data_IF_681731168002
#
_entry.id   IF_681731168002
#
_cell.length_a   1.000
_cell.length_b   1.000
_cell.length_c   1.000
_cell.angle_alpha   90.00
_cell.angle_beta   90.00
_cell.angle_gamma   90.00
#
_symmetry.space_group_name_H-M   'P 1'
#
loop_
_entity.id
_entity.type
_entity.pdbx_description
1 polymer ?
#
# COMPACT_ATOMS: atom_id res chain seq x y z
N UNK A 1 15.06 -4.35 -13.86
CA UNK A 1 14.37 -4.40 -15.01
C UNK A 1 12.74 -4.77 -15.28
N UNK A 2 12.38 -5.80 -13.96
CA UNK A 2 11.08 -6.29 -14.72
C UNK A 2 10.29 -5.57 -13.55
N UNK A 3 10.44 -4.65 -12.97
CA UNK A 3 9.61 -3.14 -12.33
C UNK A 3 9.42 -2.09 -12.57
N UNK A 4 10.22 -1.84 -14.32
CA UNK A 4 10.03 -1.14 -15.04
C UNK A 4 8.69 -1.76 -16.33
N UNK A 5 8.62 -2.86 -16.36
CA UNK A 5 7.29 -3.08 -17.56
C UNK A 5 6.17 -2.76 -17.04
N UNK A 6 5.61 -1.82 -18.04
CA UNK A 6 3.99 -1.32 -18.01
C UNK A 6 3.28 -2.52 -18.45
N UNK A 7 2.18 -2.41 -18.32
CA UNK A 7 0.86 -3.30 -19.35
C UNK A 7 1.38 -3.37 -21.01
N UNK A 8 0.59 -5.06 -20.60
CA UNK A 8 0.81 -5.45 -22.23
C UNK A 8 -0.77 -4.62 -22.60
N UNK A 9 -0.62 -4.33 -24.03
CA UNK A 9 -1.91 -4.08 -24.69
C UNK A 9 -3.70 -4.55 -24.31
N UNK A 10 -3.55 -5.78 -24.10
CA UNK A 10 -4.52 -6.16 -23.30
C UNK A 10 -5.09 -5.81 -21.79
N UNK A 11 -3.91 -5.73 -20.99
CA UNK A 11 -3.85 -5.09 -19.68
C UNK A 11 -4.35 -3.41 -19.52
N UNK A 12 -3.96 -3.17 -20.81
CA UNK A 12 -4.52 -1.68 -20.83
C UNK A 12 -6.07 -1.49 -21.13
N UNK A 13 -6.49 -2.57 -22.44
CA UNK A 13 -8.04 -2.58 -22.70
C UNK A 13 -8.51 -3.17 -21.47
N UNK A 14 -7.97 -4.15 -20.39
CA UNK A 14 -8.48 -4.51 -18.98
C UNK A 14 -8.75 -3.05 -18.22
N UNK A 15 -7.71 -2.35 -18.16
CA UNK A 15 -8.18 -1.11 -17.04
C UNK A 15 -9.42 -0.41 -17.50
N UNK A 16 -8.96 0.17 -19.06
CA UNK A 16 -10.76 0.94 -19.60
C UNK A 16 -11.65 -0.06 -18.99
N UNK A 17 -11.61 -1.46 -19.50
CA UNK A 17 -13.11 -2.11 -19.38
C UNK A 17 -13.54 -1.99 -17.95
N UNK A 18 -12.59 -2.77 -16.41
CA UNK A 18 -12.83 -2.23 -15.75
C UNK A 18 -13.88 -0.98 -15.25
N UNK A 19 -13.04 -0.09 -15.43
CA UNK A 19 -13.57 1.51 -15.09
C UNK A 19 -14.71 1.25 -15.68
N UNK A 20 -15.34 0.79 -17.32
CA UNK A 20 -16.76 1.20 -17.58
C UNK A 20 -17.80 0.35 -16.43
N UNK A 21 -17.33 -1.04 -16.45
CA UNK A 21 -18.00 -1.81 -15.07
C UNK A 21 -17.99 -1.34 -13.99
N UNK A 22 -17.39 -0.35 -13.23
CA UNK A 22 -17.27 0.15 -12.43
C UNK A 22 -16.68 -0.04 -10.98
N UNK A 23 -15.49 -1.50 -11.73
CA UNK A 23 -14.71 -2.30 -10.96
C UNK A 23 -13.50 -1.93 -10.60
N UNK A 24 -13.35 -1.48 -9.28
CA UNK A 24 -11.86 -0.40 -8.65
C UNK A 24 -10.69 -1.83 -9.32
N UNK A 25 -9.54 -0.91 -9.36
CA UNK A 25 -8.68 -1.78 -9.55
C UNK A 25 -7.65 -1.86 -8.83
N UNK A 26 -6.76 -2.63 -7.86
CA UNK A 26 -5.45 -2.73 -7.09
C UNK A 26 -4.87 -2.94 -8.07
N UNK A 27 -3.64 -2.31 -7.60
CA UNK A 27 -2.21 -2.24 -8.25
C UNK A 27 -0.92 -2.47 -6.65
N UNK A 28 -1.40 -3.02 -5.90
CA UNK A 28 -0.46 -3.90 -4.68
C UNK A 28 0.68 -4.72 -4.82
N UNK A 29 -0.02 -5.12 -6.28
CA UNK A 29 1.29 -6.22 -6.82
C UNK A 29 1.67 -5.82 -7.97
N UNK A 30 1.54 -5.03 -8.17
CA UNK A 30 2.21 -4.26 -9.53
C UNK A 30 3.14 -4.09 -10.05
N UNK A 31 4.23 -4.13 -11.37
CA UNK A 31 5.29 -3.63 -11.29
C UNK A 31 5.31 -1.79 -10.90
N UNK A 32 6.20 -1.06 -10.96
CA UNK A 32 6.53 0.11 -10.72
C UNK A 32 5.72 1.18 -12.78
N UNK A 33 6.27 0.50 -13.26
CA UNK A 33 5.60 0.40 -14.84
C UNK A 33 4.46 0.28 -14.89
N UNK A 34 3.40 -0.93 -14.41
CA UNK A 34 2.22 -1.06 -14.41
C UNK A 34 1.45 -0.54 -13.64
N UNK A 35 2.11 0.16 -12.64
CA UNK A 35 1.26 1.16 -11.35
C UNK A 35 0.96 2.84 -12.40
N UNK A 36 1.99 2.80 -12.95
CA UNK A 36 2.04 4.38 -13.73
C UNK A 36 1.12 4.18 -14.84
N UNK A 37 0.86 3.00 -15.84
CA UNK A 37 -0.18 3.20 -16.76
C UNK A 37 -1.40 2.43 -15.96
N UNK A 38 -1.44 2.24 -15.27
CA UNK A 38 -3.01 2.22 -14.23
C UNK A 38 -2.96 3.52 -13.96
N UNK A 39 -2.35 4.25 -13.56
CA UNK A 39 -2.30 6.15 -13.45
C UNK A 39 -2.40 6.86 -14.36
N UNK A 40 -1.92 6.28 -15.52
CA UNK A 40 -2.33 7.26 -16.77
C UNK A 40 -3.63 7.07 -17.29
N UNK A 41 -3.88 5.28 -17.47
CA UNK A 41 -5.06 4.69 -18.13
C UNK A 41 -6.75 4.98 -17.60
N UNK A 42 -6.16 4.73 -16.25
CA UNK A 42 -7.58 4.69 -15.43
C UNK A 42 -8.13 6.19 -15.72
N UNK A 43 -9.59 6.05 -15.37
CA UNK A 43 -10.46 7.50 -15.25
C UNK A 43 -11.16 7.51 -14.27
N UNK A 44 -11.26 6.56 -13.07
CA UNK A 44 -11.45 6.27 -11.76
C UNK A 44 -10.53 6.14 -10.74
N UNK A 45 -10.67 6.75 -9.36
CA UNK A 45 -9.63 5.97 -8.63
C UNK A 45 -9.43 4.68 -8.90
N UNK A 46 -7.99 4.67 -7.86
CA UNK A 46 -7.55 3.19 -7.71
C UNK A 46 -7.22 2.49 -6.39
N UNK A 47 -6.69 1.51 -5.88
CA UNK A 47 -6.24 1.14 -4.74
C UNK A 47 -5.09 0.63 -4.88
N UNK A 48 -3.82 1.04 -3.89
CA UNK A 48 -3.04 -0.02 -3.24
C UNK A 48 -3.57 -0.87 -2.51
N UNK A 49 -3.91 -2.03 -1.99
CA UNK A 49 -5.08 -2.54 -1.09
C UNK A 49 -4.19 -2.38 -0.07
N UNK A 50 -2.46 -3.17 -0.09
CA UNK A 50 -1.73 -3.42 1.23
C UNK A 50 -0.42 -2.64 0.27
N UNK A 51 0.16 -1.82 0.59
CA UNK A 51 1.03 -0.83 0.40
C UNK A 51 1.58 -0.25 1.04
N UNK A 52 3.17 -0.06 1.68
CA UNK A 52 3.66 0.86 2.54
C UNK A 52 4.39 2.09 1.72
N UNK A 53 5.27 2.87 2.32
CA UNK A 53 6.16 3.71 1.80
C UNK A 53 7.97 2.76 1.50
N UNK A 54 8.44 3.21 0.38
CA UNK A 54 9.59 2.81 -0.06
C UNK A 54 10.52 3.25 0.54
N UNK A 55 10.15 4.78 0.67
CA UNK A 55 11.80 5.35 1.66
C UNK A 55 11.88 5.18 2.77
N UNK A 56 10.71 4.35 3.39
CA UNK A 56 11.06 4.04 4.97
C UNK A 56 11.35 3.12 4.56
N UNK A 57 11.00 1.68 3.82
CA UNK A 57 11.20 0.74 4.03
C UNK A 57 11.74 0.01 2.22
N UNK A 58 12.79 0.06 1.65
CA UNK A 58 13.35 -0.40 0.53
C UNK A 58 12.81 -1.62 0.00
N UNK A 59 11.88 -2.02 -0.18
CA UNK A 59 11.11 -3.04 -0.72
C UNK A 59 10.39 -2.58 -1.48
N UNK A 60 10.42 -3.75 -3.33
CA UNK A 60 9.65 -3.14 -4.62
C UNK A 60 8.24 -3.13 -4.24
N UNK A 61 7.86 -3.81 -3.30
CA UNK A 61 6.20 -3.97 -2.73
C UNK A 61 5.54 -2.80 -2.41
N UNK A 62 6.80 -1.54 -1.32
CA UNK A 62 6.36 -0.61 -1.17
C UNK A 62 6.16 0.31 -2.31
N UNK A 63 5.38 2.10 -2.26
CA UNK A 63 5.24 2.86 -3.29
C UNK A 63 6.23 3.40 -3.02
N UNK A 64 6.55 4.27 -4.02
CA UNK A 64 7.58 5.34 -3.95
C UNK A 64 7.28 6.79 -4.26
N UNK A 65 7.94 7.86 -3.53
CA UNK A 65 7.24 9.22 -3.43
C UNK A 65 6.21 9.51 -4.19
N UNK A 66 6.56 8.91 -5.54
CA UNK A 66 5.89 9.44 -6.89
C UNK A 66 5.03 8.82 -6.63
N UNK A 67 4.29 7.66 -6.54
CA UNK A 67 3.12 6.72 -6.55
C UNK A 67 2.34 6.97 -5.56
N UNK A 68 2.93 7.76 -3.76
CA UNK A 68 1.89 8.11 -3.21
C UNK A 68 1.04 9.50 -3.60
N UNK A 69 2.36 10.28 -4.03
CA UNK A 69 2.01 11.74 -4.69
C UNK A 69 0.47 11.23 -5.77
N UNK A 70 0.73 10.75 -6.77
CA UNK A 70 -0.21 10.40 -8.21
C UNK A 70 -1.68 9.45 -6.88
N UNK A 71 -1.16 9.03 -5.74
CA UNK A 71 -2.80 8.14 -5.25
C UNK A 71 -3.29 9.40 -4.44
N UNK A 72 -2.96 10.54 -3.83
CA UNK A 72 -3.38 11.34 -3.36
C UNK A 72 -3.77 12.33 -4.61
N UNK A 73 -2.98 12.71 -5.63
CA UNK A 73 -3.82 13.93 -6.79
C UNK A 73 -4.93 13.52 -7.18
N UNK A 74 -5.16 11.41 -7.25
CA UNK A 74 -5.76 10.49 -8.22
C UNK A 74 -7.40 10.92 -7.27
N UNK A 75 -7.24 10.99 -5.82
CA UNK A 75 -8.28 10.37 -4.97
C UNK A 75 -8.45 9.00 -4.84
N UNK A 76 -7.17 8.37 -5.42
CA UNK A 76 -7.01 6.72 -4.84
C UNK A 76 -6.42 6.71 -3.33
N UNK A 77 -5.93 5.52 -3.12
CA UNK A 77 -5.94 5.10 -1.82
C UNK A 77 -5.02 3.85 -1.47
N UNK A 78 -4.04 4.12 -0.32
CA UNK A 78 -3.44 3.23 -0.21
C UNK A 78 -3.45 2.68 1.33
N UNK A 79 -3.55 1.08 2.08
CA UNK A 79 -3.74 0.61 2.38
C UNK A 79 -2.77 0.12 3.52
N UNK A 80 -2.44 0.51 4.85
CA UNK A 80 -0.86 -0.21 5.50
C UNK A 80 -1.05 -1.73 5.40
N UNK A 81 -0.05 -2.43 4.76
CA UNK A 81 0.36 -3.79 4.73
C UNK A 81 1.25 -4.03 6.00
N UNK A 82 0.67 -4.88 7.14
CA UNK A 82 1.04 -4.96 8.22
C UNK A 82 1.73 -6.00 8.38
N UNK A 83 2.73 -6.20 7.43
CA UNK A 83 3.79 -7.38 7.43
C UNK A 83 5.04 -6.52 7.47
N UNK A 84 5.90 -7.57 8.66
CA UNK A 84 6.84 -6.85 8.93
C UNK A 84 8.07 -6.75 8.23
N UNK A 85 8.44 -7.28 7.07
CA UNK A 85 9.34 -7.41 5.99
C UNK A 85 9.25 -6.06 5.33
N UNK A 86 7.60 -5.38 4.83
CA UNK A 86 7.23 -4.43 4.21
C UNK A 86 7.40 -3.05 5.02
N UNK A 87 7.57 -2.50 6.76
CA UNK A 87 7.43 -2.08 7.27
C UNK A 87 8.82 -1.36 7.42
N UNK A 88 10.15 -2.28 8.09
CA UNK A 88 11.68 -2.24 7.72
C UNK A 88 12.30 -3.40 7.62
N UNK A 89 13.59 -2.76 7.34
CA UNK A 89 14.47 -3.63 6.83
C UNK A 89 15.37 -4.20 8.33
N UNK A 90 14.94 -5.72 8.45
CA UNK A 90 15.44 -6.46 9.81
C UNK A 90 16.21 -7.13 9.31
N UNK A 91 17.59 -7.38 10.51
CA UNK A 91 18.72 -8.21 10.40
C UNK A 91 17.77 -9.57 10.58
N UNK A 92 18.80 -10.53 9.90
CA UNK A 92 18.51 -12.25 10.06
C UNK A 92 17.88 -12.55 11.26
N UNK A 93 18.52 -11.77 12.60
CA UNK A 93 18.19 -12.47 14.16
C UNK A 93 17.34 -11.56 14.76
N UNK A 94 16.52 -10.29 13.92
CA UNK A 94 15.85 -9.76 14.67
C UNK A 94 14.34 -10.14 14.52
N UNK A 95 13.68 -10.38 16.38
CA UNK A 95 12.53 -10.99 16.18
C UNK A 95 11.14 -10.47 15.44
N UNK A 96 10.30 -11.04 14.78
CA UNK A 96 8.76 -10.99 13.49
C UNK A 96 8.29 -10.20 14.56
N UNK A 97 8.44 -9.00 15.27
CA UNK A 97 7.79 -8.48 16.23
C UNK A 97 7.16 -7.49 15.78
N UNK A 98 6.33 -6.93 14.84
CA UNK A 98 5.89 -5.23 14.44
C UNK A 98 5.80 -4.36 15.37
N UNK A 99 7.06 -3.44 15.56
CA UNK A 99 6.43 -2.44 16.56
C UNK A 99 5.03 -1.43 16.22
N UNK A 100 4.32 -0.84 17.18
CA UNK A 100 3.49 -0.06 16.79
C UNK A 100 3.89 1.32 15.67
N UNK A 101 5.04 2.01 16.52
CA UNK A 101 5.41 2.72 15.71
C UNK A 101 6.12 2.94 14.22
N UNK A 102 6.42 1.46 13.63
CA UNK A 102 6.70 1.49 12.28
C UNK A 102 5.66 1.52 12.09
N UNK A 103 4.23 1.59 12.20
CA UNK A 103 3.04 1.51 11.85
C UNK A 103 2.84 3.19 11.84
N UNK A 104 2.82 3.42 12.69
CA UNK A 104 2.67 4.86 12.61
C UNK A 104 3.81 6.00 11.87
N UNK A 105 4.82 5.56 11.55
CA UNK A 105 6.11 5.87 10.75
C UNK A 105 5.42 5.82 9.35
N UNK A 106 5.21 4.82 8.73
CA UNK A 106 4.59 5.00 7.77
C UNK A 106 3.23 5.70 7.50
N UNK A 107 2.18 5.53 8.34
CA UNK A 107 0.95 6.31 8.29
C UNK A 107 1.26 8.16 8.44
N UNK A 108 2.22 8.25 8.56
CA UNK A 108 2.75 9.93 8.60
C UNK A 108 3.13 10.12 7.90
N UNK A 109 4.27 8.96 7.01
CA UNK A 109 4.60 9.65 5.71
C UNK A 109 3.89 9.49 4.42
N UNK A 110 2.91 8.44 4.83
CA UNK A 110 2.06 8.05 4.00
C UNK A 110 1.21 9.63 3.37
N UNK A 111 0.60 9.77 4.76
CA UNK A 111 -0.27 11.39 4.77
C UNK A 111 0.29 12.99 4.35
N UNK A 112 1.74 12.70 4.87
CA UNK A 112 2.44 13.86 4.31
C UNK A 112 2.62 13.85 3.02
N UNK A 113 2.84 12.66 2.05
CA UNK A 113 3.28 12.45 0.79
C UNK A 113 2.05 12.82 -0.29
N UNK A 114 1.10 11.87 0.07
CA UNK A 114 -0.37 11.48 -0.62
C UNK A 114 -1.63 12.25 0.28
N UNK A 115 -1.45 13.07 1.23
CA UNK A 115 -2.75 13.42 2.25
C UNK A 115 -3.63 12.58 2.90
N UNK A 116 -4.16 12.81 4.06
CA UNK A 116 -4.82 12.25 4.77
C UNK A 116 -5.88 11.62 4.51
N UNK A 117 -6.22 11.54 3.05
CA UNK A 117 -7.71 10.78 2.59
C UNK A 117 -7.05 9.46 1.68
N UNK A 118 -5.76 9.77 1.30
CA UNK A 118 -5.05 8.95 0.40
C UNK A 118 -4.56 7.77 1.41
N UNK A 119 -5.16 7.49 3.06
CA UNK A 119 -4.81 6.66 3.51
C UNK A 119 -5.57 5.51 4.17
N UNK A 120 -5.24 4.44 4.01
CA UNK A 120 -6.11 3.09 4.87
C UNK A 120 -5.47 2.22 5.43
N UNK A 121 -6.23 1.11 6.31
CA UNK A 121 -5.83 -0.13 6.95
C UNK A 121 -6.32 -1.28 5.82
N UNK A 122 -4.64 -1.86 5.50
CA UNK A 122 -4.51 -3.22 4.57
C UNK A 122 -3.69 -4.22 5.01
N UNK A 123 -4.22 -4.68 6.16
CA UNK A 123 -3.49 -5.30 6.84
C UNK A 123 -2.90 -6.73 6.25
N UNK A 124 -3.43 -7.23 5.52
CA UNK A 124 -2.74 -8.59 4.71
C UNK A 124 -2.85 -9.63 5.30
N UNK A 125 -3.59 -10.26 6.33
CA UNK A 125 -3.80 -11.15 7.35
C UNK A 125 -3.72 -12.21 6.84
N UNK A 126 -4.30 -12.40 5.12
CA UNK A 126 -4.43 -13.76 5.22
C UNK A 126 -3.28 -14.10 4.65
N UNK A 127 -2.48 -12.80 3.81
CA UNK A 127 -1.58 -12.87 2.55
C UNK A 127 -0.44 -12.83 3.34
N UNK A 128 0.27 -13.01 5.01
CA UNK A 128 1.76 -12.69 5.74
C UNK A 128 1.91 -14.10 6.50
N UNK A 129 3.07 -14.11 6.77
CA UNK A 129 3.46 -15.49 7.80
C UNK A 129 4.03 -14.67 9.47
N UNK A 130 3.19 -13.39 9.32
CA UNK A 130 2.96 -13.45 11.16
C UNK A 130 1.85 -13.70 12.04
N UNK A 131 2.13 -13.91 13.34
CA UNK A 131 1.27 -14.30 14.15
C UNK A 131 0.15 -13.24 14.42
N UNK A 132 -1.14 -14.05 14.11
CA UNK A 132 -2.28 -13.06 14.50
C UNK A 132 -1.83 -12.63 15.65
N UNK A 133 -1.69 -13.58 16.90
CA UNK A 133 -1.83 -12.80 18.13
C UNK A 133 -0.87 -11.64 18.64
N UNK A 134 0.09 -11.70 17.96
CA UNK A 134 1.00 -10.39 18.48
C UNK A 134 0.20 -9.06 17.73
N UNK A 135 -0.33 -8.98 16.28
CA UNK A 135 -1.11 -7.86 15.40
C UNK A 135 -2.21 -7.75 16.26
N UNK A 136 -2.79 -8.99 16.93
CA UNK A 136 -4.60 -8.44 16.68
C UNK A 136 -4.87 -7.76 18.19
N UNK A 137 -3.72 -7.97 19.22
CA UNK A 137 -3.41 -6.73 19.99
C UNK A 137 -2.89 -5.46 20.14
N UNK A 138 -2.25 -5.14 18.92
CA UNK A 138 -1.55 -4.02 18.69
C UNK A 138 -3.00 -3.41 17.95
N UNK A 139 -3.13 -4.20 16.61
CA UNK A 139 -4.32 -3.46 15.95
C UNK A 139 -5.45 -2.69 16.83
N UNK A 140 -5.65 -3.01 17.77
CA UNK A 140 -7.30 -3.34 18.64
C UNK A 140 -6.70 -1.82 18.87
N UNK A 141 -5.61 -1.70 19.94
CA UNK A 141 -5.16 -0.82 20.72
C UNK A 141 -5.22 0.42 19.68
N UNK A 142 -4.66 0.59 18.30
CA UNK A 142 -4.91 1.81 17.46
C UNK A 142 -6.45 2.54 17.39
N UNK A 143 -7.51 1.32 16.89
CA UNK A 143 -8.37 1.04 16.53
C UNK A 143 -9.36 1.57 17.59
N UNK A 144 -8.79 1.35 19.12
CA UNK A 144 -9.30 2.27 20.15
C UNK A 144 -8.48 3.39 20.41
N UNK A 145 -7.92 3.65 20.27
CA UNK A 145 -7.10 4.74 20.07
C UNK A 145 -7.33 5.83 19.09
N UNK A 146 -8.00 5.25 17.98
CA UNK A 146 -8.18 6.60 17.08
C UNK A 146 -10.19 6.65 16.72
N UNK A 147 -10.47 5.55 17.95
CA UNK A 147 -11.90 6.31 18.22
C UNK A 147 -12.42 7.25 19.04
N UNK A 148 -11.51 7.30 20.08
CA UNK A 148 -11.16 8.35 21.43
C UNK A 148 -11.05 9.51 20.77
N UNK A 149 -10.55 10.31 19.55
CA UNK A 149 -10.44 11.44 19.00
C UNK A 149 -11.27 11.96 17.59
#
# INVERSE_FOLDING_TARGET
EIMNKGLKPLGIEAVEYLNKLGIAIDVSHLSDGGFYDVARYSKKPFFATHSNARTLCNRTRNLTDDQLRILGETGSVTGLNFCDVFMRLKGKDEPRMLPIEDILWHAEYITDKAGMDALAFGSDFDGIDCTLEELTSEVAAITHTLSKN
#
